data_IF_908019834945
#
_entry.id   IF_908019834945
#
_cell.length_a   1.000
_cell.length_b   1.000
_cell.length_c   1.000
_cell.angle_alpha   90.00
_cell.angle_beta   90.00
_cell.angle_gamma   90.00
#
_symmetry.space_group_name_H-M   'P 1'
#
loop_
_entity.id
_entity.type
_entity.pdbx_description
1 polymer ?
#
# COMPACT_ATOMS: atom_id res chain seq x y z
N UNK A 1 30.28 7.02 11.67
CA UNK A 1 29.75 5.57 11.28
C UNK A 1 30.83 5.24 9.82
N UNK A 2 30.35 3.58 10.37
CA UNK A 2 31.47 3.04 9.52
C UNK A 2 30.83 2.17 8.07
N UNK A 3 31.73 2.40 7.15
CA UNK A 3 30.99 1.92 5.73
C UNK A 3 30.21 0.24 5.75
N UNK A 4 30.86 -0.37 6.80
CA UNK A 4 30.39 -1.53 7.20
C UNK A 4 28.63 -1.42 7.92
N UNK A 5 28.20 -0.70 7.94
CA UNK A 5 27.06 -0.51 8.49
C UNK A 5 26.05 -0.17 7.12
N UNK A 6 26.38 0.59 6.56
CA UNK A 6 25.49 1.03 4.92
C UNK A 6 25.92 -0.94 4.05
N UNK A 7 27.01 -0.78 4.27
CA UNK A 7 26.62 -2.56 3.57
C UNK A 7 25.96 -3.75 3.96
N UNK A 8 25.65 -3.55 5.31
CA UNK A 8 24.47 -4.22 6.27
C UNK A 8 22.81 -4.19 5.66
N UNK A 9 22.67 -3.05 5.95
CA UNK A 9 21.56 -2.59 5.20
C UNK A 9 21.37 -2.83 3.71
N UNK A 10 21.89 -2.48 3.22
CA UNK A 10 21.98 -2.82 1.44
C UNK A 10 21.73 -4.40 1.52
N UNK A 11 22.44 -5.08 2.33
CA UNK A 11 22.33 -6.57 2.24
C UNK A 11 20.94 -7.35 2.41
N UNK A 12 20.15 -6.21 3.40
CA UNK A 12 18.73 -6.88 3.87
C UNK A 12 18.08 -6.14 2.59
N UNK A 13 18.01 -5.46 2.05
CA UNK A 13 16.97 -4.58 1.50
C UNK A 13 17.38 -5.63 -0.01
N UNK A 14 18.56 -5.88 -0.22
CA UNK A 14 18.78 -7.35 -1.36
C UNK A 14 17.92 -8.54 -0.78
N UNK A 15 17.87 -9.05 0.32
CA UNK A 15 17.46 -10.14 1.38
C UNK A 15 15.53 -9.94 1.22
N UNK A 16 15.25 -8.65 1.50
CA UNK A 16 13.94 -8.39 1.68
C UNK A 16 13.23 -8.62 -0.14
N UNK A 17 13.98 -8.02 -1.05
CA UNK A 17 13.28 -7.91 -2.44
C UNK A 17 13.45 -9.30 -2.97
N UNK A 18 14.72 -10.61 -2.79
CA UNK A 18 14.59 -11.66 -2.97
C UNK A 18 13.88 -12.63 -2.42
N UNK A 19 12.82 -12.14 -1.15
CA UNK A 19 11.62 -12.78 -0.94
C UNK A 19 10.22 -12.65 -2.06
N UNK A 20 10.32 -11.09 -1.87
CA UNK A 20 9.65 -10.60 -3.05
C UNK A 20 9.40 -11.24 -4.27
N UNK A 21 10.48 -11.49 -4.78
CA UNK A 21 11.20 -11.44 -6.11
C UNK A 21 10.30 -13.26 -5.85
N UNK A 22 10.41 -13.96 -4.85
CA UNK A 22 9.94 -15.56 -4.78
C UNK A 22 8.49 -15.89 -3.87
N UNK A 23 7.54 -14.71 -4.53
CA UNK A 23 6.24 -14.79 -3.93
C UNK A 23 5.76 -15.59 -5.61
N UNK A 24 4.81 -16.22 -5.43
CA UNK A 24 4.16 -16.94 -6.53
C UNK A 24 4.22 -16.14 -7.74
N UNK A 25 4.00 -14.96 -7.85
CA UNK A 25 3.78 -13.81 -8.42
C UNK A 25 5.04 -13.02 -9.23
N UNK A 26 6.16 -13.13 -8.19
CA UNK A 26 7.00 -12.35 -7.99
C UNK A 26 6.79 -10.64 -7.89
N UNK A 27 7.88 -9.69 -8.32
CA UNK A 27 7.36 -8.51 -7.72
C UNK A 27 6.83 -7.27 -8.85
N UNK A 28 5.39 -8.18 -9.50
CA UNK A 28 4.56 -6.99 -10.30
C UNK A 28 4.37 -5.81 -9.93
N UNK A 29 4.32 -5.37 -10.86
CA UNK A 29 3.64 -3.52 -10.95
C UNK A 29 2.94 -3.07 -11.73
N UNK A 30 1.92 -2.42 -11.14
CA UNK A 30 0.76 -1.58 -11.94
C UNK A 30 1.68 -0.79 -13.51
N UNK A 31 2.77 -0.36 -13.37
CA UNK A 31 3.29 0.63 -14.16
C UNK A 31 3.33 -0.02 -15.85
N UNK A 32 2.32 0.43 -16.68
CA UNK A 32 2.21 0.26 -18.25
C UNK A 32 3.02 -0.45 -18.93
N UNK A 33 3.89 0.28 -18.52
CA UNK A 33 5.76 0.56 -19.54
C UNK A 33 6.90 -0.73 -18.62
N UNK A 34 6.59 -1.49 -17.53
CA UNK A 34 7.57 -2.44 -17.10
C UNK A 34 6.43 -3.76 -16.33
N UNK A 35 7.33 -4.73 -16.70
CA UNK A 35 6.56 -5.90 -15.94
C UNK A 35 7.37 -5.96 -14.41
N UNK A 36 7.53 -5.12 -13.67
CA UNK A 36 8.06 -5.40 -12.31
C UNK A 36 8.30 -4.16 -11.68
N UNK A 37 8.41 -4.44 -10.77
CA UNK A 37 8.54 -2.93 -9.64
C UNK A 37 9.45 -2.69 -9.42
N UNK A 38 9.87 -1.32 -9.12
CA UNK A 38 11.27 -0.66 -8.95
C UNK A 38 11.57 -1.81 -7.58
N UNK A 39 13.03 -1.82 -7.96
CA UNK A 39 13.64 -3.05 -7.00
C UNK A 39 13.97 -1.71 -5.71
N UNK A 40 13.82 -2.27 -4.11
CA UNK A 40 13.59 -1.26 -3.35
C UNK A 40 15.02 -0.29 -2.94
N UNK A 41 16.58 -1.67 -3.73
CA UNK A 41 17.55 -0.68 -3.57
C UNK A 41 17.67 0.65 -4.23
N UNK A 42 16.88 0.51 -5.71
CA UNK A 42 17.42 1.50 -6.36
C UNK A 42 16.84 2.66 -6.19
N UNK A 43 15.06 2.19 -5.84
CA UNK A 43 14.53 3.36 -5.12
C UNK A 43 14.86 4.49 -4.05
N UNK A 44 15.52 3.47 -3.08
CA UNK A 44 15.67 4.51 -1.69
C UNK A 44 17.33 4.73 -2.37
N UNK A 45 18.54 4.27 -2.85
CA UNK A 45 19.01 5.14 -3.64
C UNK A 45 18.66 6.27 -4.51
N UNK A 46 17.78 6.55 -5.07
CA UNK A 46 17.00 7.55 -5.83
C UNK A 46 16.59 8.47 -5.12
N UNK A 47 16.16 8.04 -3.85
CA UNK A 47 15.51 9.52 -2.95
C UNK A 47 15.98 9.83 -1.97
N UNK A 48 17.32 8.94 -1.42
CA UNK A 48 17.76 9.29 -0.11
C UNK A 48 19.49 10.11 -0.54
N UNK A 49 19.49 11.09 0.17
CA UNK A 49 21.10 11.42 0.82
C UNK A 49 21.98 10.43 1.66
N UNK A 50 23.15 10.76 1.74
CA UNK A 50 23.75 10.17 2.51
C UNK A 50 23.53 10.03 3.85
N UNK A 51 23.23 11.66 4.00
CA UNK A 51 22.45 11.59 5.67
C UNK A 51 20.90 10.54 5.80
N UNK A 52 20.54 10.51 4.70
CA UNK A 52 19.56 10.06 4.83
C UNK A 52 18.64 8.46 4.22
N UNK A 53 19.86 8.34 3.67
CA UNK A 53 19.79 7.21 3.01
C UNK A 53 19.31 5.36 3.87
N UNK A 54 19.97 5.61 5.10
CA UNK A 54 20.37 4.17 6.48
C UNK A 54 18.85 4.01 6.78
N UNK A 55 17.69 5.52 7.11
CA UNK A 55 16.73 5.69 7.32
C UNK A 55 15.75 5.00 7.03
N UNK A 56 15.88 5.53 5.36
CA UNK A 56 14.50 5.23 4.50
C UNK A 56 15.29 3.69 3.97
N UNK A 57 16.20 3.23 4.03
CA UNK A 57 16.75 1.59 3.80
C UNK A 57 15.49 1.05 4.76
N UNK A 58 15.47 1.16 6.03
CA UNK A 58 15.34 0.80 7.57
C UNK A 58 13.58 0.70 6.89
N UNK A 59 12.87 1.67 7.04
CA UNK A 59 11.94 2.30 6.69
C UNK A 59 11.06 1.17 5.03
N UNK A 60 11.81 1.01 4.50
CA UNK A 60 11.89 0.03 3.27
C UNK A 60 11.63 -1.09 4.02
N UNK A 61 12.61 -1.61 4.15
CA UNK A 61 13.11 -3.09 4.44
C UNK A 61 11.94 -3.40 5.66
N UNK A 62 11.48 -2.57 6.92
CA UNK A 62 10.03 -2.87 7.65
C UNK A 62 8.85 -3.11 7.20
N UNK A 63 8.73 -2.13 6.25
CA UNK A 63 7.13 -1.63 5.40
C UNK A 63 7.19 -2.91 4.43
N UNK A 64 8.02 -3.64 3.74
CA UNK A 64 7.95 -4.48 2.72
C UNK A 64 7.71 -6.11 3.60
N UNK A 65 9.01 -5.89 4.60
CA UNK A 65 8.97 -7.61 5.09
C UNK A 65 7.22 -7.46 5.92
N UNK A 66 6.84 -6.49 6.68
CA UNK A 66 4.93 -6.35 7.14
C UNK A 66 4.24 -6.92 5.79
N UNK A 67 4.60 -6.27 4.82
CA UNK A 67 3.17 -6.99 3.69
C UNK A 67 3.57 -7.84 3.26
N UNK A 68 5.17 -8.53 3.12
CA UNK A 68 5.11 -9.79 2.69
C UNK A 68 4.24 -10.98 3.94
N UNK A 69 4.16 -10.74 4.93
CA UNK A 69 4.13 -11.70 6.30
C UNK A 69 2.06 -11.44 6.11
N UNK A 70 1.92 -10.43 6.25
CA UNK A 70 0.22 -10.22 6.33
C UNK A 70 -0.58 -10.60 4.78
N UNK A 71 -0.07 -10.23 3.97
CA UNK A 71 -0.33 -9.91 2.44
C UNK A 71 0.24 -11.14 1.46
N UNK A 72 0.87 -12.41 1.68
CA UNK A 72 1.02 -13.03 1.37
C UNK A 72 0.98 -13.55 -0.16
N UNK A 73 -0.36 -13.07 -0.88
CA UNK A 73 -1.34 -13.43 -2.00
C UNK A 73 -0.63 -12.09 -2.76
N UNK A 74 0.08 -10.90 -2.11
CA UNK A 74 0.11 -9.59 -2.72
C UNK A 74 0.23 -10.08 -4.01
N UNK A 75 0.20 -8.71 -5.03
CA UNK A 75 0.60 -9.13 -6.17
C UNK A 75 1.69 -7.80 -6.65
N UNK A 76 1.34 -6.98 -6.44
CA UNK A 76 2.02 -5.37 -7.07
C UNK A 76 2.55 -4.85 -5.37
N UNK A 77 4.08 -4.35 -5.99
CA UNK A 77 5.04 -3.80 -4.74
C UNK A 77 5.57 -2.42 -5.29
N UNK A 78 5.04 -1.66 -5.74
CA UNK A 78 5.20 -0.68 -6.20
C UNK A 78 5.52 0.65 -5.11
N UNK A 79 5.94 0.67 -4.61
CA UNK A 79 6.48 1.60 -3.05
C UNK A 79 6.99 3.04 -3.33
N UNK A 80 7.00 3.31 -5.07
CA UNK A 80 7.72 4.26 -5.53
C UNK A 80 7.34 5.86 -4.83
N UNK A 81 5.81 6.18 -4.95
CA UNK A 81 5.36 7.15 -4.26
C UNK A 81 5.25 6.84 -2.95
N UNK A 82 5.28 5.82 -2.48
CA UNK A 82 5.16 5.62 -0.87
C UNK A 82 6.41 6.40 -0.67
N UNK A 83 7.59 5.69 -0.74
CA UNK A 83 8.51 5.91 -0.21
C UNK A 83 9.33 7.71 -0.63
N UNK A 84 8.59 8.01 -1.75
CA UNK A 84 8.57 9.18 -2.04
C UNK A 84 8.41 10.18 -1.41
N UNK A 85 6.91 9.84 -0.58
CA UNK A 85 6.05 10.84 0.07
C UNK A 85 6.67 10.53 1.59
N UNK A 86 6.78 9.35 2.04
CA UNK A 86 7.44 9.43 3.39
C UNK A 86 9.00 10.61 3.32
N UNK A 87 9.44 9.96 2.35
CA UNK A 87 10.86 11.15 2.03
C UNK A 87 10.73 12.55 2.21
N UNK A 88 9.95 13.05 1.64
CA UNK A 88 9.39 14.42 1.31
C UNK A 88 9.03 15.22 2.44
N UNK A 89 8.15 14.08 3.11
CA UNK A 89 7.55 15.09 4.18
C UNK A 89 8.32 14.83 5.80
N UNK A 90 9.12 13.51 5.77
CA UNK A 90 10.52 13.36 6.60
C UNK A 90 11.53 14.45 6.67
N UNK A 91 11.71 14.93 5.12
CA UNK A 91 12.48 16.04 5.18
C UNK A 91 12.25 17.64 5.26
N UNK A 92 11.14 17.75 5.16
CA UNK A 92 9.95 19.13 5.48
C UNK A 92 9.35 19.54 7.26
N UNK A 93 9.71 17.93 7.87
CA UNK A 93 9.68 18.04 8.82
C UNK A 93 10.73 18.49 9.85
N UNK A 94 11.29 18.73 11.21
CA UNK A 94 12.10 19.33 12.11
C UNK A 94 13.29 18.37 12.37
N UNK A 95 12.29 17.27 12.32
CA UNK A 95 13.28 16.07 12.73
C UNK A 95 12.42 15.07 11.46
N UNK A 96 13.86 14.72 10.61
CA UNK A 96 13.98 13.46 9.78
C UNK A 96 13.51 12.27 10.31
N UNK A 97 14.47 11.38 11.15
CA UNK A 97 14.46 10.16 11.63
C UNK A 97 12.99 9.93 12.81
N UNK A 98 12.31 10.47 13.49
CA UNK A 98 11.10 10.67 14.59
C UNK A 98 9.96 10.64 12.84
N UNK A 99 10.06 11.24 12.14
CA UNK A 99 9.08 11.29 10.94
C UNK A 99 8.80 10.39 10.69
N UNK A 100 10.02 9.38 10.03
CA UNK A 100 10.45 8.27 9.31
C UNK A 100 9.94 7.08 10.34
N UNK A 101 10.69 7.29 11.43
CA UNK A 101 10.38 6.30 12.42
C UNK A 101 8.90 6.08 12.60
N UNK A 102 8.06 6.75 13.06
CA UNK A 102 6.63 6.89 13.32
C UNK A 102 5.80 6.39 11.88
N UNK A 103 6.06 6.96 10.38
CA UNK A 103 5.37 7.05 9.66
C UNK A 103 5.54 5.53 9.10
N UNK A 104 6.27 4.45 9.25
CA UNK A 104 7.19 3.52 9.28
C UNK A 104 6.10 2.57 10.31
N UNK A 105 6.00 2.57 11.82
CA UNK A 105 5.53 2.20 12.76
C UNK A 105 3.78 2.07 12.31
N UNK A 106 3.48 3.58 11.77
CA UNK A 106 1.90 3.45 11.50
C UNK A 106 1.58 2.36 10.44
N UNK A 107 2.82 2.42 9.40
CA UNK A 107 2.03 1.56 8.26
C UNK A 107 2.37 0.14 8.69
N UNK A 108 3.21 -0.50 9.24
CA UNK A 108 3.57 -1.35 9.75
C UNK A 108 2.42 -2.21 10.67
N UNK A 109 1.70 -1.44 11.29
CA UNK A 109 0.58 -1.46 12.14
C UNK A 109 -0.51 -1.45 11.73
N UNK A 110 -0.69 -0.92 10.78
CA UNK A 110 -1.62 -1.00 9.34
C UNK A 110 -1.74 -1.87 8.60
N UNK A 111 -0.50 -2.68 8.47
CA UNK A 111 -0.13 -4.12 7.49
C UNK A 111 -0.66 -5.15 8.29
N UNK A 112 -0.72 -5.33 9.83
CA UNK A 112 -1.36 -6.00 10.89
C UNK A 112 -2.32 -6.57 11.17
N UNK A 113 -2.84 -4.90 10.97
CA UNK A 113 -4.59 -4.61 11.51
C UNK A 113 -5.46 -5.20 10.16
N UNK A 114 -4.57 -4.94 9.15
CA UNK A 114 -6.05 -5.23 7.62
C UNK A 114 -5.65 -6.46 7.37
N UNK A 115 -4.27 -7.25 6.93
CA UNK A 115 -3.42 -7.96 6.79
C UNK A 115 -4.85 -9.62 7.00
N UNK A 116 -4.04 -10.63 6.41
CA UNK A 116 -4.61 -11.87 6.74
C UNK A 116 -4.41 -12.67 8.17
N UNK A 117 -3.30 -12.13 8.63
CA UNK A 117 -3.37 -12.73 9.90
C UNK A 117 -4.35 -11.93 10.72
N UNK A 118 -4.96 -11.27 10.78
CA UNK A 118 -5.95 -10.24 11.86
C UNK A 118 -7.16 -10.99 11.22
N UNK A 119 -8.21 -10.47 12.08
CA UNK A 119 -9.21 -10.43 12.61
C UNK A 119 -10.39 -9.78 10.74
N UNK A 120 -9.68 -8.74 10.24
CA UNK A 120 -10.03 -7.86 9.08
C UNK A 120 -9.98 -9.19 8.10
N UNK A 121 -8.92 -9.57 7.68
CA UNK A 121 -8.39 -10.25 6.76
C UNK A 121 -8.28 -9.85 5.35
N UNK A 122 -8.36 -8.94 4.72
CA UNK A 122 -8.16 -8.87 3.45
C UNK A 122 -7.35 -9.44 3.02
N UNK A 123 -7.31 -9.82 1.37
CA UNK A 123 -6.31 -10.94 0.96
C UNK A 123 -4.74 -9.70 0.65
N UNK A 124 -5.63 -8.50 -0.17
CA UNK A 124 -4.22 -7.67 -0.49
C UNK A 124 -4.08 -6.42 0.12
N UNK A 125 -3.01 -5.28 -0.13
CA UNK A 125 -2.75 -4.15 0.21
C UNK A 125 -3.13 -3.10 -0.39
N UNK A 126 -4.11 -3.38 -1.78
CA UNK A 126 -4.01 -2.40 -3.38
C UNK A 126 -4.75 -1.52 -2.62
N UNK A 127 -5.81 -1.15 -1.77
CA UNK A 127 -6.94 -0.55 -1.33
C UNK A 127 -5.96 1.23 -0.63
N UNK A 128 -4.91 0.71 0.21
CA UNK A 128 -3.89 1.36 0.65
C UNK A 128 -2.78 2.33 0.19
N UNK A 129 -2.39 1.02 -1.02
CA UNK A 129 -0.82 1.25 -1.61
C UNK A 129 -1.80 2.24 -2.79
N UNK A 130 -2.60 1.87 -3.48
CA UNK A 130 -3.27 2.52 -4.90
C UNK A 130 -3.98 3.60 -4.91
N UNK A 131 -4.01 4.13 -2.56
CA UNK A 131 -4.94 5.09 -3.09
C UNK A 131 -6.82 4.96 -2.65
N UNK A 132 -7.30 3.93 -3.25
CA UNK A 132 -8.67 4.45 -3.08
C UNK A 132 -9.24 4.78 -1.71
N UNK A 133 -9.00 3.75 -0.32
CA UNK A 133 -8.82 4.51 0.69
C UNK A 133 -8.98 5.66 1.10
N UNK A 134 -7.63 6.09 0.18
CA UNK A 134 -7.66 7.94 0.75
C UNK A 134 -8.52 8.73 -0.32
N UNK A 135 -8.70 8.29 -1.58
CA UNK A 135 -9.49 9.17 -2.50
C UNK A 135 -10.76 9.22 -1.93
N UNK A 136 -11.26 7.80 -1.60
CA UNK A 136 -12.94 7.54 -0.92
C UNK A 136 -13.05 8.34 0.24
N UNK A 137 -11.74 8.55 1.36
CA UNK A 137 -12.02 9.39 2.47
C UNK A 137 -12.30 10.88 2.29
N UNK A 138 -11.15 11.31 1.33
CA UNK A 138 -10.99 12.98 1.05
C UNK A 138 -12.69 12.84 0.24
N UNK A 139 -12.89 12.28 -0.60
CA UNK A 139 -14.62 12.71 -1.35
C UNK A 139 -15.30 12.63 -0.48
N UNK A 140 -15.57 12.33 0.85
CA UNK A 140 -16.70 12.14 1.68
C UNK A 140 -16.50 13.71 2.33
N UNK A 141 -15.54 14.73 2.50
CA UNK A 141 -15.20 15.78 3.13
C UNK A 141 -14.33 16.27 2.64
N UNK A 142 -14.12 17.22 1.23
CA UNK A 142 -13.09 17.33 0.74
C UNK A 142 -12.77 18.92 1.21
N UNK A 143 -13.35 19.99 1.81
CA UNK A 143 -13.32 21.32 2.43
C UNK A 143 -12.35 20.91 3.50
N UNK A 144 -12.47 20.14 4.12
CA UNK A 144 -11.40 19.37 5.47
C UNK A 144 -10.14 18.80 5.21
N UNK A 145 -10.33 18.05 3.80
CA UNK A 145 -8.95 16.75 3.34
C UNK A 145 -8.28 16.89 2.35
N UNK A 146 -9.06 18.35 1.66
CA UNK A 146 -7.97 18.58 -0.05
C UNK A 146 -6.60 18.46 0.15
N UNK A 147 -6.30 18.73 1.49
CA UNK A 147 -4.59 18.75 0.97
C UNK A 147 -3.92 17.57 2.06
N UNK A 148 -4.68 16.56 2.22
CA UNK A 148 -4.27 15.63 2.92
C UNK A 148 -3.18 14.40 2.19
N UNK A 149 -2.22 14.19 2.52
CA UNK A 149 -1.41 13.47 1.30
C UNK A 149 -1.96 12.01 1.60
N UNK A 150 -1.75 10.57 0.64
CA UNK A 150 -2.33 9.60 0.25
C UNK A 150 -1.52 8.70 1.86
N UNK A 151 0.13 9.12 1.95
CA UNK A 151 0.38 8.42 3.22
C UNK A 151 0.68 9.12 4.33
N UNK A 152 0.56 10.92 4.21
CA UNK A 152 0.60 11.65 5.45
C UNK A 152 0.24 10.61 6.93
N UNK A 153 0.60 11.32 7.95
CA UNK A 153 0.04 11.13 9.09
C UNK A 153 -1.34 11.19 9.56
N UNK A 154 -1.83 11.84 9.15
CA UNK A 154 -3.47 12.19 8.97
C UNK A 154 -4.14 11.40 8.61
N UNK A 155 -3.62 10.86 7.52
CA UNK A 155 -4.64 9.84 6.71
C UNK A 155 -3.86 8.50 7.57
N UNK A 156 -3.07 8.19 8.07
CA UNK A 156 -2.74 7.31 8.63
C UNK A 156 -3.45 7.02 9.91
N UNK A 157 -3.23 7.56 10.63
CA UNK A 157 -4.27 7.64 11.86
C UNK A 157 -5.75 7.53 11.68
N UNK A 158 -6.13 8.02 10.18
CA UNK A 158 -7.81 7.51 10.41
C UNK A 158 -7.90 6.73 9.93
N UNK A 159 -6.89 5.87 9.06
CA UNK A 159 -6.55 4.32 8.83
C UNK A 159 -6.83 3.40 9.87
N UNK A 160 -5.99 3.35 10.72
CA UNK A 160 -6.19 3.01 12.10
C UNK A 160 -7.56 3.03 13.04
N UNK A 161 -8.25 4.40 12.56
CA UNK A 161 -9.41 4.28 13.67
C UNK A 161 -10.20 3.68 12.79
N UNK A 162 -10.33 3.51 11.59
CA UNK A 162 -11.50 3.25 10.76
C UNK A 162 -11.02 1.42 10.72
N UNK A 163 -10.24 0.92 10.98
CA UNK A 163 -9.53 -0.51 11.23
C UNK A 163 -10.22 -1.00 12.55
N UNK A 164 -10.08 -0.21 13.59
CA UNK A 164 -10.63 -0.77 14.85
C UNK A 164 -11.66 -0.61 15.05
N UNK A 165 -12.75 0.51 14.28
CA UNK A 165 -14.19 0.28 13.92
C UNK A 165 -14.14 -0.72 13.21
N UNK A 166 -13.94 -1.34 12.17
CA UNK A 166 -14.33 -2.64 11.55
C UNK A 166 -14.01 -3.98 12.54
N UNK A 167 -13.38 -3.77 13.72
CA UNK A 167 -12.72 -5.24 14.58
C UNK A 167 -13.86 -5.00 15.73
N UNK A 168 -14.58 -3.55 15.80
CA UNK A 168 -15.96 -3.67 16.31
C UNK A 168 -17.12 -4.51 15.79
N UNK A 169 -16.85 -4.10 14.12
CA UNK A 169 -18.07 -4.93 14.08
C UNK A 169 -17.97 -5.87 13.28
N UNK A 170 -16.95 -6.53 13.11
CA UNK A 170 -16.76 -8.28 13.18
C UNK A 170 -17.18 -8.73 14.59
N UNK A 171 -16.52 -8.09 15.50
CA UNK A 171 -17.08 -8.39 16.95
C UNK A 171 -18.57 -8.63 17.59
N UNK A 172 -19.16 -7.75 16.91
CA UNK A 172 -20.82 -7.76 16.55
C UNK A 172 -21.43 -8.54 15.69
N UNK A 173 -20.74 -9.18 14.41
CA UNK A 173 -21.59 -10.01 13.92
C UNK A 173 -22.28 -9.46 12.86
N UNK A 174 -21.93 -7.60 12.57
CA UNK A 174 -22.78 -7.21 11.39
C UNK A 174 -22.55 -7.89 10.17
N UNK A 175 -23.92 -7.56 9.81
CA UNK A 175 -24.42 -8.17 8.29
C UNK A 175 -23.31 -7.44 7.05
N UNK A 176 -22.92 -6.61 7.08
CA UNK A 176 -21.53 -6.07 6.25
C UNK A 176 -20.01 -6.37 6.23
N UNK A 177 -19.93 -6.31 7.95
CA UNK A 177 -18.56 -7.11 8.04
C UNK A 177 -18.91 -8.30 9.57
N UNK A 178 -19.24 -9.44 8.53
CA UNK A 178 -19.28 -11.01 9.44
C UNK A 178 -18.11 -11.29 9.80
N UNK A 179 -18.05 -12.07 11.13
CA UNK A 179 -17.18 -13.26 11.24
C UNK A 179 -17.25 -14.21 9.98
N UNK A 180 -15.85 -14.56 9.63
CA UNK A 180 -15.21 -15.30 8.62
C UNK A 180 -14.79 -16.35 9.26
N UNK A 181 -15.02 -17.60 8.65
CA UNK A 181 -14.47 -18.74 8.66
C UNK A 181 -12.96 -19.20 8.68
N UNK A 182 -12.56 -19.75 9.12
CA UNK A 182 -10.72 -20.28 9.26
C UNK A 182 -10.41 -20.12 7.82
N UNK A 183 -9.41 -19.38 7.36
CA UNK A 183 -8.66 -19.42 6.22
C UNK A 183 -9.37 -18.80 4.66
N UNK A 184 -10.50 -17.88 5.35
CA UNK A 184 -11.06 -17.05 4.12
C UNK A 184 -10.53 -15.84 4.36
N UNK A 185 -10.29 -15.11 3.10
CA UNK A 185 -10.15 -13.47 2.88
C UNK A 185 -11.43 -12.89 2.55
N UNK A 186 -11.41 -11.44 3.55
CA UNK A 186 -12.52 -10.84 3.16
C UNK A 186 -12.49 -9.99 2.20
N UNK A 187 -14.03 -10.18 0.82
CA UNK A 187 -14.26 -9.76 -0.07
C UNK A 187 -15.26 -8.59 0.16
N UNK A 188 -14.85 -7.44 0.34
CA UNK A 188 -16.36 -6.27 0.87
C UNK A 188 -17.23 -5.87 -0.63
N UNK A 189 -16.33 -6.14 -1.74
CA UNK A 189 -16.65 -5.91 -3.34
C UNK A 189 -17.99 -7.36 -3.95
N UNK A 190 -18.09 -6.34 -4.89
CA UNK A 190 -18.95 -7.34 -5.48
C UNK A 190 -18.56 -7.90 -6.89
N UNK A 191 -17.39 -8.06 -7.09
CA UNK A 191 -16.44 -8.94 -8.12
C UNK A 191 -15.42 -9.82 -7.52
N UNK A 192 -15.26 -10.33 -8.18
CA UNK A 192 -14.20 -11.49 -8.01
C UNK A 192 -12.76 -10.24 -7.24
N UNK A 193 -12.30 -11.81 -6.81
CA UNK A 193 -10.83 -10.92 -5.61
C UNK A 193 -9.81 -12.23 -5.74
N UNK A 194 -10.03 -13.21 -6.64
CA UNK A 194 -8.77 -14.21 -6.95
C UNK A 194 -7.74 -13.76 -8.28
N UNK A 195 -6.39 -13.99 -7.92
CA UNK A 195 -5.01 -13.77 -8.31
C UNK A 195 -5.33 -12.81 -9.94
N UNK A 196 -5.69 -14.23 -10.50
CA UNK A 196 -5.82 -13.92 -11.92
C UNK A 196 -6.91 -12.26 -12.53
N UNK A 197 -8.25 -12.86 -11.68
CA UNK A 197 -8.93 -11.67 -11.77
C UNK A 197 -8.96 -10.09 -11.41
N UNK A 198 -7.73 -10.28 -10.43
CA UNK A 198 -7.24 -8.49 -9.78
C UNK A 198 -6.36 -8.03 -10.85
N UNK A 199 -5.54 -9.14 -10.95
CA UNK A 199 -4.55 -8.85 -11.94
C UNK A 199 -5.14 -8.34 -13.59
N UNK A 200 -6.04 -8.59 -13.73
CA UNK A 200 -6.91 -8.40 -14.99
C UNK A 200 -7.39 -7.01 -14.66
N UNK A 201 -8.35 -6.77 -13.65
CA UNK A 201 -8.98 -5.54 -12.90
C UNK A 201 -8.10 -4.53 -12.79
N UNK A 202 -6.80 -5.13 -12.24
CA UNK A 202 -5.92 -3.20 -11.75
C UNK A 202 -5.22 -3.40 -12.84
N UNK A 203 -4.79 -4.72 -13.86
CA UNK A 203 -3.72 -3.58 -14.99
C UNK A 203 -5.10 -3.04 -16.17
N UNK A 204 -6.02 -3.39 -16.25
CA UNK A 204 -7.22 -2.46 -17.01
C UNK A 204 -7.42 -0.96 -16.37
N UNK A 205 -7.30 -0.94 -14.85
CA UNK A 205 -7.39 0.16 -14.29
C UNK A 205 -6.34 1.57 -14.95
N UNK A 206 -5.57 0.25 -14.38
CA UNK A 206 -3.77 1.45 -14.50
C UNK A 206 -4.05 1.93 -16.06
N UNK A 207 -4.08 0.69 -16.75
CA UNK A 207 -4.15 1.64 -18.85
C UNK A 207 -5.17 2.81 -18.61
N UNK A 208 -6.05 2.67 -18.17
CA UNK A 208 -7.17 4.18 -17.97
C UNK A 208 -7.26 4.92 -17.35
N UNK A 209 -5.89 5.07 -16.51
CA UNK A 209 -5.80 6.17 -15.33
C UNK A 209 -6.77 6.36 -14.82
N UNK A 210 -7.35 4.72 -13.61
CA UNK A 210 -8.15 4.84 -13.37
C UNK A 210 -8.09 4.43 -11.80
N UNK A 211 -6.62 4.60 -11.43
CA UNK A 211 -6.10 4.45 -10.14
C UNK A 211 -5.82 5.91 -9.58
N UNK A 212 -5.98 5.76 -8.27
CA UNK A 212 -6.24 7.25 -7.53
C UNK A 212 -4.99 7.71 -7.34
N UNK A 213 -4.20 6.80 -7.28
CA UNK A 213 -2.44 7.28 -6.64
C UNK A 213 -1.52 5.83 -7.53
N UNK A 214 -1.03 6.52 -8.55
CA UNK A 214 -0.25 5.89 -9.63
C UNK A 214 1.79 5.32 -8.83
N UNK A 215 0.93 4.18 -7.70
CA UNK A 215 1.99 4.41 -6.79
C UNK A 215 3.52 3.54 -7.29
N UNK A 216 3.53 3.49 -8.91
CA UNK A 216 4.99 3.23 -9.46
C UNK A 216 5.52 3.91 -9.68
N UNK A 217 5.01 5.48 -9.25
CA UNK A 217 6.10 6.57 -9.74
C UNK A 217 6.29 7.58 -8.56
N UNK A 218 7.65 8.19 -8.30
CA UNK A 218 8.09 8.91 -7.57
C UNK A 218 6.89 10.73 -7.34
N UNK A 219 6.79 10.86 -8.92
CA UNK A 219 6.63 11.93 -8.99
C UNK A 219 4.74 12.17 -9.45
N UNK A 220 4.65 11.00 -8.67
CA UNK A 220 2.89 10.43 -9.01
C UNK A 220 1.68 12.07 -8.45
N UNK A 221 0.95 12.03 -9.48
CA UNK A 221 -0.12 13.31 -8.79
C UNK A 221 -1.46 12.14 -8.08
N UNK A 222 -1.70 12.07 -6.62
CA UNK A 222 -2.62 12.06 -6.72
C UNK A 222 -4.14 12.31 -6.96
N UNK A 223 -5.36 11.81 -7.39
CA UNK A 223 -6.54 12.20 -7.57
C UNK A 223 -7.45 11.88 -6.31
N UNK A 224 -8.34 12.15 -5.92
CA UNK A 224 -9.50 12.21 -5.16
C UNK A 224 -10.83 12.37 -5.78
N UNK A 225 -10.56 13.06 -6.58
CA UNK A 225 -11.37 14.01 -7.16
C UNK A 225 -12.59 13.20 -7.98
N UNK A 226 -12.56 11.76 -8.14
CA UNK A 226 -13.20 11.30 -9.23
C UNK A 226 -14.11 10.03 -8.19
N UNK A 227 -15.27 9.12 -8.41
CA UNK A 227 -15.40 8.22 -8.05
C UNK A 227 -14.58 6.84 -8.83
N UNK A 228 -13.54 6.65 -8.21
CA UNK A 228 -12.73 5.64 -8.36
C UNK A 228 -13.07 4.31 -7.77
N UNK A 229 -14.23 4.08 -6.87
CA UNK A 229 -15.13 2.94 -6.60
C UNK A 229 -15.86 2.64 -7.32
N UNK A 230 -17.02 3.54 -7.81
CA UNK A 230 -17.61 2.96 -8.82
C UNK A 230 -17.32 3.02 -10.57
N UNK A 231 -16.28 3.61 -10.73
CA UNK A 231 -15.15 3.21 -11.85
C UNK A 231 -14.77 1.68 -11.92
N UNK A 232 -14.30 1.47 -10.51
CA UNK A 232 -14.11 0.15 -10.25
C UNK A 232 -14.49 -0.99 -10.57
N UNK A 233 -15.94 -0.79 -9.94
CA UNK A 233 -16.80 -1.75 -10.27
C UNK A 233 -17.44 -1.62 -11.73
N UNK A 234 -17.74 -0.24 -12.39
CA UNK A 234 -17.63 -0.82 -13.81
C UNK A 234 -17.01 -1.17 -14.95
N UNK A 235 -15.70 -1.07 -14.62
CA UNK A 235 -14.36 -2.15 -14.99
C UNK A 235 -15.04 -3.07 -14.51
N UNK A 236 -14.62 -4.13 -13.37
CA UNK A 236 -14.94 -5.04 -13.04
C UNK A 236 -16.21 -5.48 -13.48
N UNK A 237 -17.52 -4.99 -14.19
CA UNK A 237 -18.19 -5.54 -14.62
C UNK A 237 -18.30 -5.28 -16.15
N UNK A 238 -17.38 -4.86 -16.97
CA UNK A 238 -17.31 -4.96 -18.44
C UNK A 238 -16.63 -6.28 -18.49
N UNK A 239 -15.54 -6.45 -17.79
CA UNK A 239 -14.53 -7.71 -18.01
C UNK A 239 -15.17 -9.08 -17.46
N UNK A 240 -16.35 -8.77 -16.82
CA UNK A 240 -17.23 -10.28 -16.37
C UNK A 240 -16.39 -10.81 -15.49
N UNK A 241 -15.87 -9.99 -14.30
CA UNK A 241 -15.42 -10.28 -12.87
C UNK A 241 -16.22 -10.46 -11.90
N UNK A 242 -17.76 -9.98 -12.12
CA UNK A 242 -18.79 -10.20 -11.02
C UNK A 242 -19.59 -11.59 -11.17
N UNK A 243 -19.82 -12.20 -10.36
CA UNK A 243 -20.71 -13.25 -10.46
C UNK A 243 -21.85 -13.01 -10.70
#
# INVERSE_FOLDING_TARGET
>A
MSARAIESRVSTLDEVQARIDATTWGALTLDPCRSEATPLKNLVASLAGPSEVELLAAAAIEVASAQLDNFPENLFWDFDCYLASVHAHAAASPDYAAYVERTTLMTVGLMQLYGQQSKIRFRYVHDFMYGFDWARWVRRDPANRLRVDPFGLSFLNQSESRGRDILGLIEADDSWYPRLGDGVARNPFSFSREPEDELVLYRDLSARDLVPVQAWRIDAAPDWSRDFDALREARAKALKLVD
#
